data_IF_020594728862
#
_entry.id   IF_020594728862
#
_cell.length_a   1.000
_cell.length_b   1.000
_cell.length_c   1.000
_cell.angle_alpha   90.00
_cell.angle_beta   90.00
_cell.angle_gamma   90.00
#
_symmetry.space_group_name_H-M   'P 1'
#
loop_
_entity.id
_entity.type
_entity.pdbx_description
1 polymer ?
#
# COMPACT_ATOMS: atom_id res chain seq x y z
N UNK A 1 1.95 1.28 -18.57
CA UNK A 1 2.53 1.76 -17.02
C UNK A 1 1.77 0.20 -16.31
N UNK A 2 2.66 0.29 -15.25
CA UNK A 2 2.31 -0.48 -14.21
C UNK A 2 1.39 -0.66 -12.89
N UNK A 3 0.42 -0.75 -13.23
CA UNK A 3 -0.73 -1.04 -12.26
C UNK A 3 -0.68 -1.62 -11.00
N UNK A 4 -0.44 -1.27 -9.95
CA UNK A 4 -0.22 -0.93 -8.19
C UNK A 4 -1.42 -1.06 -7.96
N UNK A 5 -2.24 -2.08 -7.36
CA UNK A 5 -3.73 -1.67 -6.63
C UNK A 5 -2.99 -1.69 -5.44
N UNK A 6 -3.02 -0.30 -4.61
CA UNK A 6 -3.21 -0.36 -2.85
C UNK A 6 -4.30 -0.74 -2.21
N UNK A 7 -4.96 -1.60 -1.60
CA UNK A 7 -5.89 -1.83 -0.96
C UNK A 7 -6.17 -1.28 0.66
N UNK A 8 -5.09 -0.81 0.79
CA UNK A 8 -4.63 -0.26 2.22
C UNK A 8 -3.59 0.74 2.57
N UNK A 9 -3.60 1.75 3.40
CA UNK A 9 -2.98 2.35 4.01
C UNK A 9 -3.25 3.15 5.57
N UNK A 10 -2.64 2.37 6.48
CA UNK A 10 -3.00 2.35 7.64
C UNK A 10 -2.06 3.35 8.32
N UNK A 11 -1.96 4.26 9.52
CA UNK A 11 -1.35 4.69 10.10
C UNK A 11 -1.85 4.54 11.66
N UNK A 12 -1.26 3.83 12.25
CA UNK A 12 -0.96 3.27 13.91
C UNK A 12 -1.55 4.56 15.02
N UNK A 13 -2.41 4.78 15.64
CA UNK A 13 -2.11 5.12 16.91
C UNK A 13 -1.31 4.99 18.14
N UNK A 14 -0.34 3.46 18.05
CA UNK A 14 0.75 3.22 18.79
C UNK A 14 2.12 4.20 18.72
N UNK A 15 2.18 4.68 17.64
CA UNK A 15 3.09 5.34 17.05
C UNK A 15 3.31 5.67 15.50
N UNK A 16 4.26 5.90 15.01
CA UNK A 16 4.80 6.57 13.77
C UNK A 16 5.12 5.51 13.36
N UNK A 17 3.83 4.16 12.41
CA UNK A 17 4.16 3.19 11.78
C UNK A 17 3.15 3.29 10.68
N UNK A 18 3.21 2.70 9.05
CA UNK A 18 2.52 2.71 8.27
C UNK A 18 2.20 1.06 8.00
N UNK A 19 0.71 0.61 7.59
CA UNK A 19 1.03 -0.81 6.71
C UNK A 19 0.29 -0.28 5.67
N UNK A 20 0.80 -1.20 4.61
CA UNK A 20 0.86 -1.18 3.37
C UNK A 20 0.46 -2.48 2.84
N UNK A 21 -0.95 -2.49 2.08
CA UNK A 21 -1.26 -3.70 1.24
C UNK A 21 -1.69 -3.29 -0.13
N UNK A 22 -1.06 -3.97 -0.69
CA UNK A 22 -1.16 -3.90 -2.49
C UNK A 22 -1.14 -5.16 -3.19
N UNK A 23 -1.70 -5.30 -4.28
CA UNK A 23 -1.44 -6.09 -5.49
C UNK A 23 -0.84 -5.69 -6.35
N UNK A 24 0.61 -6.46 -7.27
CA UNK A 24 0.90 -6.02 -8.10
C UNK A 24 0.65 -7.18 -9.34
N UNK A 25 0.64 -7.10 -10.10
CA UNK A 25 0.06 -7.76 -11.21
C UNK A 25 1.43 -7.88 -12.09
N UNK A 26 2.15 -6.53 -12.12
CA UNK A 26 3.56 -6.75 -12.56
C UNK A 26 4.76 -7.44 -11.53
N UNK A 27 5.26 -8.24 -12.11
CA UNK A 27 6.35 -9.14 -11.35
C UNK A 27 7.49 -8.06 -11.43
N UNK A 28 8.58 -8.26 -10.59
CA UNK A 28 10.17 -7.62 -10.65
C UNK A 28 10.73 -8.26 -12.42
N UNK A 29 11.73 -8.19 -12.55
CA UNK A 29 12.45 -8.27 -13.79
C UNK A 29 13.05 -9.58 -13.46
N UNK A 30 13.26 -10.31 -12.43
CA UNK A 30 13.65 -11.61 -11.93
C UNK A 30 12.93 -11.88 -10.28
N UNK A 31 11.71 -12.36 -10.99
CA UNK A 31 10.86 -13.03 -9.36
C UNK A 31 11.37 -14.27 -8.89
N UNK A 32 10.86 -14.02 -7.98
CA UNK A 32 11.46 -16.07 -7.23
C UNK A 32 10.81 -17.04 -7.97
N UNK A 33 11.40 -18.06 -8.75
CA UNK A 33 10.45 -19.16 -9.37
C UNK A 33 9.42 -19.25 -8.80
N UNK A 34 9.17 -19.87 -7.77
CA UNK A 34 8.11 -19.95 -6.65
C UNK A 34 7.19 -18.83 -6.95
N UNK A 35 7.28 -17.78 -7.55
CA UNK A 35 5.74 -17.16 -8.34
C UNK A 35 5.66 -17.14 -9.72
N UNK A 36 6.06 -18.05 -10.61
CA UNK A 36 6.15 -18.54 -12.10
C UNK A 36 4.34 -18.99 -12.01
N UNK A 37 4.05 -19.47 -11.20
CA UNK A 37 2.61 -20.30 -10.83
C UNK A 37 1.10 -19.08 -10.57
N UNK A 38 1.64 -18.15 -10.71
CA UNK A 38 0.91 -16.60 -10.37
C UNK A 38 0.92 -15.62 -11.24
N UNK A 39 -0.23 -14.98 -11.39
CA UNK A 39 -0.53 -14.02 -12.25
C UNK A 39 0.00 -12.81 -11.46
N UNK A 40 -0.74 -12.40 -10.58
CA UNK A 40 -0.87 -11.38 -9.13
C UNK A 40 0.32 -11.57 -8.30
N UNK A 41 0.89 -10.19 -7.31
CA UNK A 41 1.72 -11.21 -6.05
C UNK A 41 1.10 -10.11 -5.15
N UNK A 42 0.55 -10.53 -4.14
CA UNK A 42 -0.22 -9.51 -2.74
C UNK A 42 1.14 -9.30 -2.20
N UNK A 43 1.42 -7.90 -1.36
CA UNK A 43 2.38 -7.75 -0.46
C UNK A 43 1.67 -7.25 0.46
N UNK A 44 2.10 -7.68 2.01
CA UNK A 44 1.99 -6.70 2.88
C UNK A 44 3.25 -6.47 4.02
N UNK A 45 3.13 -4.86 3.97
CA UNK A 45 4.40 -4.41 4.78
C UNK A 45 4.07 -3.90 5.95
N UNK A 46 5.44 -3.65 7.11
CA UNK A 46 4.98 -3.04 7.99
C UNK A 46 6.19 -2.02 7.72
N UNK A 47 5.63 -0.69 7.92
CA UNK A 47 7.14 0.66 8.30
C UNK A 47 7.12 1.02 9.38
N UNK A 48 8.28 0.88 10.39
CA UNK A 48 8.21 1.82 11.51
C UNK A 48 9.15 2.76 12.11
N UNK A 49 9.38 3.70 12.39
CA UNK A 49 9.70 5.13 13.21
C UNK A 49 9.55 5.59 11.75
N UNK A 50 7.93 5.89 11.12
CA UNK A 50 7.89 6.96 10.11
C UNK A 50 7.98 8.48 10.21
N UNK A 51 9.10 9.04 9.73
CA UNK A 51 9.51 9.84 9.96
C UNK A 51 8.98 11.23 8.85
N UNK A 52 8.32 11.18 8.05
CA UNK A 52 7.21 11.60 6.84
C UNK A 52 6.40 10.70 6.03
N UNK A 53 5.54 11.77 5.56
CA UNK A 53 4.13 11.10 4.29
C UNK A 53 4.27 11.77 3.29
N UNK A 54 4.60 11.53 1.96
CA UNK A 54 4.07 12.57 1.29
C UNK A 54 3.23 11.27 0.04
N UNK A 55 2.15 11.92 0.18
CA UNK A 55 1.16 11.69 -0.38
C UNK A 55 1.19 12.62 -1.86
N UNK A 56 0.75 11.94 -3.61
CA UNK A 56 0.67 12.91 -4.69
C UNK A 56 -0.20 12.29 -5.38
N UNK A 57 -0.68 13.36 -6.68
CA UNK A 57 -1.57 12.94 -7.26
C UNK A 57 -2.86 12.34 -7.22
N UNK A 58 -3.36 12.38 -5.60
CA UNK A 58 -4.32 12.15 -5.40
C UNK A 58 -5.87 12.55 -5.97
N UNK A 59 -6.43 11.90 -6.98
CA UNK A 59 -7.03 12.47 -7.84
C UNK A 59 -8.44 11.19 -7.36
N UNK A 60 -9.56 11.84 -6.66
CA UNK A 60 -10.64 11.51 -6.56
C UNK A 60 -12.09 12.58 -7.30
N UNK A 61 -12.17 11.42 -8.26
CA UNK A 61 -13.53 12.26 -8.64
C UNK A 61 -14.91 11.86 -7.79
N UNK A 62 -15.35 13.19 -7.38
CA UNK A 62 -16.34 13.57 -6.89
C UNK A 62 -16.82 13.07 -5.19
N UNK A 63 -15.62 11.77 -5.19
CA UNK A 63 -16.05 10.83 -3.21
C UNK A 63 -14.65 10.94 -2.76
N UNK A 64 -14.01 11.96 -2.71
CA UNK A 64 -12.97 12.07 -1.51
C UNK A 64 -14.03 12.51 -0.21
N UNK A 65 -14.06 11.50 0.95
CA UNK A 65 -14.69 11.80 1.97
C UNK A 65 -12.87 11.80 3.05
N UNK A 66 -12.91 12.94 3.37
CA UNK A 66 -11.83 13.04 4.70
C UNK A 66 -12.72 13.04 5.96
N UNK A 67 -13.10 11.62 6.52
CA UNK A 67 -13.30 11.42 7.62
C UNK A 67 -12.73 10.84 9.16
N UNK A 68 -12.03 12.43 9.97
CA UNK A 68 -11.54 11.93 11.08
C UNK A 68 -12.44 11.34 12.10
N UNK A 69 -12.28 10.31 11.51
CA UNK A 69 -13.09 8.58 12.48
C UNK A 69 -12.29 9.09 14.25
N UNK A 70 -13.33 8.63 14.98
CA UNK A 70 -13.79 8.99 16.25
C UNK A 70 -12.21 8.43 17.04
N UNK A 71 -10.79 7.84 16.45
CA UNK A 71 -10.08 7.00 16.29
C UNK A 71 -8.64 7.72 16.11
N UNK A 72 -8.92 8.67 15.71
CA UNK A 72 -7.20 9.23 14.96
C UNK A 72 -6.96 8.51 14.37
N UNK A 73 -8.08 8.05 13.18
CA UNK A 73 -7.67 7.39 11.80
C UNK A 73 -8.26 8.12 10.90
N UNK A 74 -6.96 8.79 10.16
CA UNK A 74 -7.33 9.48 8.70
C UNK A 74 -7.81 8.68 7.35
N UNK A 75 -9.01 7.95 7.14
CA UNK A 75 -8.89 7.32 5.60
C UNK A 75 -9.04 8.43 4.14
N UNK A 76 -8.51 7.81 3.82
CA UNK A 76 -7.81 8.31 2.37
C UNK A 76 -8.18 7.28 0.98
N UNK A 77 -9.14 7.53 0.78
CA UNK A 77 -10.07 7.22 -0.90
C UNK A 77 -9.49 7.51 -1.79
N UNK A 78 -9.05 7.08 -2.39
CA UNK A 78 -8.69 7.34 -4.12
C UNK A 78 -9.03 6.23 -5.11
N UNK A 79 -9.51 6.84 -6.21
CA UNK A 79 -10.15 5.89 -6.96
C UNK A 79 -8.93 5.27 -7.87
N UNK A 80 -8.31 6.39 -8.14
CA UNK A 80 -6.72 6.63 -9.23
C UNK A 80 -5.33 6.33 -8.64
N UNK A 81 -4.49 6.38 -9.58
CA UNK A 81 -3.36 6.10 -9.11
C UNK A 81 -2.23 6.81 -8.57
N UNK A 82 -2.44 7.12 -7.02
CA UNK A 82 -1.54 8.09 -6.36
C UNK A 82 -0.29 7.54 -6.39
N UNK A 83 0.82 8.78 -5.89
CA UNK A 83 1.89 8.40 -5.33
C UNK A 83 1.78 8.12 -4.39
N UNK A 84 2.36 7.09 -3.38
CA UNK A 84 2.75 7.60 -1.72
C UNK A 84 4.71 7.27 -1.85
N UNK A 85 4.94 8.58 -1.41
CA UNK A 85 6.37 8.21 -0.84
C UNK A 85 6.81 8.67 0.68
N UNK A 86 7.46 8.03 1.42
CA UNK A 86 7.95 7.45 2.60
C UNK A 86 9.07 7.66 3.11
N UNK A 87 9.92 8.46 4.55
CA UNK A 87 10.87 7.95 4.89
C UNK A 87 10.83 7.48 5.91
N UNK A 88 11.22 6.27 6.47
CA UNK A 88 10.86 5.28 7.77
C UNK A 88 12.18 4.58 8.23
N UNK A 89 12.49 4.39 10.01
CA UNK A 89 13.39 3.67 9.98
C UNK A 89 13.72 2.47 9.57
N UNK A 90 12.56 1.83 9.53
CA UNK A 90 13.09 0.29 9.13
C UNK A 90 11.38 -0.05 8.14
N UNK A 91 11.83 -0.66 7.70
CA UNK A 91 10.69 -1.95 7.03
C UNK A 91 10.98 -3.29 6.95
N UNK A 92 9.70 -3.84 7.03
CA UNK A 92 9.64 -5.37 7.14
C UNK A 92 8.61 -5.65 6.07
N UNK A 93 8.80 -6.67 5.59
CA UNK A 93 7.99 -7.23 5.14
C UNK A 93 7.13 -8.78 5.88
N UNK A 94 5.92 -8.31 6.23
CA UNK A 94 4.86 -8.92 6.67
C UNK A 94 4.61 -10.41 5.96
N UNK A 95 3.66 -9.81 4.66
CA UNK A 95 3.57 -11.13 4.28
C UNK A 95 3.72 -11.15 2.80
N UNK A 96 3.58 -11.90 1.88
CA UNK A 96 4.17 -12.26 0.55
C UNK A 96 3.20 -13.54 0.24
N UNK A 97 2.17 -13.31 -0.79
CA UNK A 97 1.57 -14.56 -1.39
C UNK A 97 1.20 -14.14 -2.48
N UNK A 98 1.19 -15.27 -3.68
CA UNK A 98 0.90 -15.41 -5.22
C UNK A 98 -0.73 -15.32 -5.18
N UNK A 99 -1.48 -14.73 -6.13
CA UNK A 99 -2.85 -14.49 -6.55
C UNK A 99 -3.00 -15.28 -7.77
N UNK A 100 -3.96 -16.05 -8.16
CA UNK A 100 -4.07 -16.98 -9.36
C UNK A 100 -5.61 -16.22 -10.14
N UNK A 101 -5.59 -14.69 -10.61
CA UNK A 101 -7.10 -14.65 -10.80
C UNK A 101 -7.24 -15.87 -11.63
N UNK A 102 -8.55 -16.48 -11.87
CA UNK A 102 -9.55 -17.15 -12.92
C UNK A 102 -9.39 -16.33 -14.36
#
# INVERSE_FOLDING_TARGET
>A
MSSVEITKAEISRDGPSLHLHFISARLPYRPPVKWGAFNAVYFELAFEGVESISVRKFQSHDRSSQNVGHAGKILLTCEEAFRLSMTCQFMRTIKISGLQSQ
#
